data_IF_814189548663
#
_entry.id   IF_814189548663
#
_cell.length_a   1.000
_cell.length_b   1.000
_cell.length_c   1.000
_cell.angle_alpha   90.00
_cell.angle_beta   90.00
_cell.angle_gamma   90.00
#
_symmetry.space_group_name_H-M   'P 1'
#
loop_
_entity.id
_entity.type
_entity.pdbx_description
1 polymer ?
#
# COMPACT_ATOMS: atom_id res chain seq x y z
N UNK A 1 40.79 18.93 30.14
CA UNK A 1 39.77 17.12 30.10
C UNK A 1 38.27 17.52 30.36
N UNK A 2 37.74 19.14 30.90
CA UNK A 2 36.01 18.37 31.35
C UNK A 2 35.09 18.48 29.86
N UNK A 3 36.18 19.56 29.12
CA UNK A 3 35.16 20.23 27.79
C UNK A 3 34.78 18.76 26.79
N UNK A 4 35.99 17.76 26.24
CA UNK A 4 35.93 17.21 25.77
C UNK A 4 35.08 15.77 26.56
N UNK A 5 34.78 15.37 27.90
CA UNK A 5 33.33 14.73 27.91
C UNK A 5 32.17 15.11 27.95
N UNK A 6 32.21 16.56 28.12
CA UNK A 6 30.82 17.57 27.66
C UNK A 6 30.33 17.28 26.68
N UNK A 7 31.23 17.37 25.64
CA UNK A 7 30.83 17.19 24.16
C UNK A 7 31.00 15.87 23.79
N UNK A 8 30.88 14.49 23.93
CA UNK A 8 31.01 13.43 23.72
C UNK A 8 29.07 12.95 24.41
N UNK A 9 29.04 13.40 25.45
CA UNK A 9 27.71 13.45 26.03
C UNK A 9 26.35 14.09 25.54
N UNK A 10 26.95 15.15 25.09
CA UNK A 10 26.32 15.92 24.00
C UNK A 10 25.66 15.13 22.34
N UNK A 11 26.99 14.62 21.99
CA UNK A 11 27.02 13.78 20.55
C UNK A 11 26.22 12.61 20.53
N UNK A 12 26.40 11.79 22.25
CA UNK A 12 25.55 10.54 22.05
C UNK A 12 24.05 11.04 22.68
N UNK A 13 23.56 11.90 23.15
CA UNK A 13 22.02 12.35 23.35
C UNK A 13 21.32 12.61 21.72
N UNK A 14 22.18 13.33 20.94
CA UNK A 14 21.82 13.96 19.88
C UNK A 14 21.71 12.07 18.80
N UNK A 15 22.78 11.52 18.74
CA UNK A 15 22.40 10.28 18.21
C UNK A 15 20.98 9.25 18.73
N UNK A 16 20.74 9.41 20.16
CA UNK A 16 19.35 8.49 20.17
C UNK A 16 18.00 9.28 20.08
N UNK A 17 17.98 10.59 19.84
CA UNK A 17 16.92 10.94 19.21
C UNK A 17 16.06 10.80 18.03
N UNK A 18 17.08 10.07 16.76
CA UNK A 18 17.15 10.18 15.77
C UNK A 18 16.42 9.26 14.95
N UNK A 19 15.24 8.17 15.83
CA UNK A 19 14.82 7.31 14.95
C UNK A 19 13.60 6.50 15.80
N UNK A 20 12.44 7.35 15.91
CA UNK A 20 11.28 7.29 16.30
C UNK A 20 10.39 8.09 15.03
N UNK A 21 10.07 7.57 13.89
CA UNK A 21 9.59 8.58 13.27
C UNK A 21 8.97 7.77 11.60
N UNK A 22 8.99 6.72 11.20
CA UNK A 22 8.56 6.29 10.30
C UNK A 22 7.29 4.50 9.99
N UNK A 23 7.23 4.38 11.03
CA UNK A 23 5.77 3.22 11.07
C UNK A 23 4.11 3.48 11.24
N UNK A 24 3.87 4.62 11.35
CA UNK A 24 2.80 5.15 11.40
C UNK A 24 2.66 5.98 9.79
N UNK A 25 3.32 6.35 9.14
CA UNK A 25 3.22 7.30 7.77
C UNK A 25 2.02 6.99 7.17
N UNK A 26 2.00 5.39 6.70
CA UNK A 26 1.54 4.61 5.39
C UNK A 26 -0.09 4.93 5.80
N UNK A 27 -0.62 4.53 6.88
CA UNK A 27 -2.01 4.44 7.73
C UNK A 27 -2.94 5.85 6.90
N UNK A 28 -2.09 6.98 7.33
CA UNK A 28 -2.00 8.63 8.07
C UNK A 28 -2.90 9.40 6.33
N UNK A 29 -2.52 8.49 5.41
CA UNK A 29 -2.73 9.18 4.02
C UNK A 29 -4.13 8.68 3.14
N UNK A 30 -4.49 7.96 3.61
CA UNK A 30 -5.65 7.53 3.11
C UNK A 30 -7.25 7.71 3.82
N UNK A 31 -7.96 7.68 2.95
CA UNK A 31 -9.38 8.08 3.87
C UNK A 31 -9.72 7.17 4.47
N UNK A 32 -9.72 6.39 5.45
CA UNK A 32 -10.18 5.30 5.73
C UNK A 32 -11.88 5.01 5.84
N UNK A 33 -12.40 6.55 5.75
CA UNK A 33 -14.05 6.37 5.69
C UNK A 33 -14.43 6.11 4.43
N UNK A 34 -14.02 6.64 3.38
CA UNK A 34 -14.21 5.99 1.91
C UNK A 34 -13.91 4.30 1.24
N UNK A 35 -14.51 4.34 0.50
CA UNK A 35 -14.17 3.03 -0.14
C UNK A 35 -14.33 3.27 -1.86
N UNK A 36 -13.56 3.65 -2.43
CA UNK A 36 -14.07 3.16 -4.13
C UNK A 36 -12.84 1.96 -4.97
N UNK A 37 -14.22 1.99 -5.77
CA UNK A 37 -13.90 0.44 -6.66
C UNK A 37 -13.39 0.60 -7.80
N UNK A 38 -12.54 0.72 -8.70
CA UNK A 38 -12.09 0.81 -10.04
C UNK A 38 -11.55 -0.38 -10.84
N UNK A 39 -12.16 -0.25 -11.96
CA UNK A 39 -11.75 -1.19 -12.82
C UNK A 39 -11.07 -0.98 -14.02
N UNK A 40 -10.02 -1.83 -14.32
CA UNK A 40 -8.76 -1.39 -15.10
C UNK A 40 -7.72 -2.47 -15.32
N UNK A 41 -6.71 -2.61 -16.16
CA UNK A 41 -6.04 -3.87 -16.62
C UNK A 41 -4.31 -3.46 -15.58
N UNK A 42 -4.15 -4.62 -14.75
CA UNK A 42 -2.96 -4.29 -14.49
C UNK A 42 -1.59 -4.23 -15.22
N UNK A 43 -0.70 -3.05 -15.00
CA UNK A 43 0.46 -2.41 -15.95
C UNK A 43 2.05 -2.63 -14.79
N UNK A 44 1.85 -3.12 -13.47
CA UNK A 44 2.70 -3.38 -13.35
C UNK A 44 2.00 -4.10 -11.49
N UNK A 45 2.55 -5.08 -10.80
CA UNK A 45 2.85 -6.29 -10.17
C UNK A 45 3.86 -6.14 -8.96
N UNK A 46 3.96 -5.33 -7.85
CA UNK A 46 5.28 -5.34 -7.28
C UNK A 46 5.44 -6.29 -5.92
N UNK A 47 6.03 -7.55 -6.08
CA UNK A 47 5.77 -7.95 -4.26
C UNK A 47 7.47 -8.33 -3.95
N UNK A 48 7.23 -7.54 -3.14
CA UNK A 48 8.78 -7.44 -2.14
C UNK A 48 8.38 -6.53 -1.02
N UNK A 49 8.85 -6.50 0.33
CA UNK A 49 9.06 -5.68 1.62
C UNK A 49 9.19 -4.47 1.40
N UNK A 50 8.55 -3.96 2.57
CA UNK A 50 7.73 -4.21 3.29
C UNK A 50 6.20 -4.20 3.09
N UNK A 51 5.78 -3.88 1.66
CA UNK A 51 4.12 -4.26 1.11
C UNK A 51 4.73 -4.16 -0.71
N UNK A 52 3.41 -4.66 -0.83
CA UNK A 52 3.34 -5.74 -2.17
C UNK A 52 2.30 -4.11 -2.59
N UNK A 53 2.57 -3.91 -4.34
CA UNK A 53 1.85 -2.98 -4.71
C UNK A 53 1.46 -3.17 -5.81
N UNK A 54 0.03 -2.68 -6.51
CA UNK A 54 -0.13 -3.20 -7.47
C UNK A 54 -0.55 -1.72 -8.36
N UNK A 55 0.10 -1.90 -9.21
CA UNK A 55 -0.50 -0.79 -10.73
C UNK A 55 -1.06 -0.98 -11.47
N UNK A 56 -2.54 -0.28 -12.07
CA UNK A 56 -3.41 -0.50 -13.10
C UNK A 56 -3.73 0.78 -13.88
N UNK A 57 -4.24 0.64 -14.93
CA UNK A 57 -4.94 1.77 -15.87
C UNK A 57 -5.92 1.39 -15.70
N UNK A 58 -7.02 2.48 -15.93
CA UNK A 58 -8.50 3.25 -15.63
C UNK A 58 -8.74 3.87 -16.55
N UNK A 59 -9.71 3.47 -17.00
CA UNK A 59 -10.32 4.69 -17.84
C UNK A 59 -11.66 5.02 -17.61
N UNK A 60 -11.23 6.67 -16.99
CA UNK A 60 -12.01 7.60 -16.62
C UNK A 60 -13.36 8.03 -17.41
N UNK A 61 -14.13 8.34 -16.62
CA UNK A 61 -15.66 8.73 -17.39
C UNK A 61 -15.29 9.92 -18.61
N UNK A 62 -14.23 10.42 -18.74
CA UNK A 62 -13.62 11.13 -19.99
C UNK A 62 -13.61 10.15 -21.19
N UNK A 63 -13.14 8.95 -20.35
CA UNK A 63 -12.02 8.12 -21.37
C UNK A 63 -11.19 7.97 -21.84
N UNK A 64 -10.14 8.87 -21.07
CA UNK A 64 -9.08 9.05 -20.75
C UNK A 64 -8.33 8.19 -19.72
N UNK A 65 -7.29 7.63 -19.83
CA UNK A 65 -6.82 6.56 -19.02
C UNK A 65 -5.90 7.13 -17.81
N UNK A 66 -5.89 6.86 -16.79
CA UNK A 66 -5.38 7.27 -15.26
C UNK A 66 -4.64 5.69 -14.94
N UNK A 67 -3.54 5.77 -14.54
CA UNK A 67 -2.80 5.04 -13.78
C UNK A 67 -3.11 4.78 -12.37
N UNK A 68 -3.34 3.89 -11.42
CA UNK A 68 -3.97 4.09 -10.55
C UNK A 68 -2.90 3.17 -9.47
N UNK A 69 -2.20 3.37 -8.25
CA UNK A 69 -1.58 2.77 -7.64
C UNK A 69 -2.06 2.47 -6.25
N UNK A 70 -1.78 1.04 -5.75
CA UNK A 70 -2.42 0.51 -4.65
C UNK A 70 -1.04 0.03 -3.72
N UNK A 71 -1.51 0.31 -2.46
CA UNK A 71 -0.98 -0.32 -1.48
C UNK A 71 -1.30 -1.71 -0.92
N UNK A 72 -0.74 -2.81 -0.53
CA UNK A 72 -1.17 -3.96 -0.59
C UNK A 72 -0.74 -3.79 1.33
N UNK A 73 -1.14 -4.74 1.94
CA UNK A 73 -0.89 -5.13 3.74
C UNK A 73 0.47 -5.40 3.77
N UNK A 74 1.09 -5.64 4.62
CA UNK A 74 2.37 -6.17 4.23
C UNK A 74 2.34 -7.70 3.94
N UNK A 75 3.24 -8.08 3.60
CA UNK A 75 3.98 -9.25 2.61
C UNK A 75 3.66 -11.00 3.33
N UNK A 76 3.43 -10.55 4.17
CA UNK A 76 3.21 -12.21 5.66
C UNK A 76 1.57 -11.66 5.99
N UNK A 77 1.02 -10.61 5.74
CA UNK A 77 -0.29 -10.55 5.75
C UNK A 77 -1.19 -10.87 5.06
N UNK A 78 -0.78 -10.10 3.23
CA UNK A 78 -0.65 -11.12 1.84
C UNK A 78 -0.75 -12.33 1.81
N UNK A 79 0.19 -13.20 2.79
CA UNK A 79 0.72 -14.72 2.44
C UNK A 79 -0.94 -15.27 3.07
N UNK A 80 -0.77 -14.87 4.33
CA UNK A 80 -2.02 -15.12 4.75
C UNK A 80 -3.37 -15.45 4.73
N UNK A 81 -3.28 -14.46 4.11
CA UNK A 81 -4.52 -14.28 2.54
C UNK A 81 -4.36 -14.79 1.59
N UNK A 82 -3.67 -15.64 1.17
CA UNK A 82 -3.27 -16.75 -0.23
C UNK A 82 -2.61 -15.97 -1.40
N UNK A 83 -2.13 -15.12 -1.09
CA UNK A 83 -1.32 -14.24 -1.70
C UNK A 83 -0.24 -14.43 -2.06
N UNK A 84 0.67 -13.97 -3.64
CA UNK A 84 1.60 -14.58 -3.54
C UNK A 84 2.42 -13.69 -5.23
N UNK A 85 3.76 -13.94 -5.24
CA UNK A 85 4.50 -13.10 -6.18
C UNK A 85 3.67 -13.42 -7.67
N UNK A 86 2.62 -14.61 -7.85
CA UNK A 86 1.95 -15.05 -9.05
C UNK A 86 0.50 -14.73 -9.22
N UNK A 87 0.03 -14.06 -7.73
CA UNK A 87 -1.57 -14.13 -7.48
C UNK A 87 -1.68 -13.01 -9.02
N UNK A 88 -0.77 -11.70 -9.65
CA UNK A 88 -1.28 -11.37 -10.22
C UNK A 88 -0.03 -10.76 -11.66
N UNK A 89 -0.83 -10.56 -12.53
CA UNK A 89 0.36 -10.59 -13.91
C UNK A 89 -0.43 -9.61 -14.98
N UNK A 90 0.97 -9.05 -15.32
CA UNK A 90 0.54 -7.63 -15.94
C UNK A 90 -0.70 -8.03 -17.32
N UNK A 91 -1.25 -7.32 -17.39
CA UNK A 91 -2.19 -7.72 -18.29
C UNK A 91 -3.86 -8.25 -17.58
N UNK A 92 -3.82 -8.69 -16.55
CA UNK A 92 -4.92 -9.33 -15.78
C UNK A 92 -5.93 -7.91 -15.75
N UNK A 93 -7.01 -8.34 -16.29
CA UNK A 93 -8.43 -7.42 -15.88
C UNK A 93 -8.49 -7.47 -14.27
N UNK A 94 -8.90 -6.54 -13.37
CA UNK A 94 -8.83 -6.31 -12.24
C UNK A 94 -10.15 -5.47 -11.84
N UNK A 95 -10.52 -5.51 -10.68
CA UNK A 95 -11.75 -4.79 -9.89
C UNK A 95 -10.63 -4.23 -8.46
N UNK A 96 -10.54 -3.36 -8.41
CA UNK A 96 -9.61 -2.69 -7.16
C UNK A 96 -10.23 -2.12 -6.43
N UNK A 97 -11.04 -2.68 -5.03
CA UNK A 97 -11.77 -1.77 -4.11
C UNK A 97 -10.05 -1.04 -3.04
N UNK A 98 -10.37 0.36 -3.03
CA UNK A 98 -9.80 0.89 -2.32
C UNK A 98 -10.16 2.19 -1.14
N UNK A 99 -9.14 2.48 -0.15
CA UNK A 99 -9.23 3.74 0.71
C UNK A 99 -8.14 4.83 -0.05
N UNK A 100 -9.01 5.60 -0.73
CA UNK A 100 -8.44 6.43 -1.43
C UNK A 100 -7.39 7.37 -0.77
N UNK A 101 -6.61 8.80 -1.24
CA UNK A 101 -5.23 9.11 -0.56
C UNK A 101 -6.20 10.64 -0.57
N UNK A 102 -6.17 10.65 0.97
CA UNK A 102 -6.61 12.26 0.81
C UNK A 102 -6.28 13.98 0.31
N UNK A 103 -5.02 13.10 -0.28
CA UNK A 103 -4.58 14.51 -1.38
C UNK A 103 -5.20 14.28 -2.64
N UNK A 104 -5.91 13.38 -3.23
CA UNK A 104 -6.60 13.28 -4.46
C UNK A 104 -6.02 12.66 -5.19
N UNK A 105 -4.58 12.24 -5.33
CA UNK A 105 -3.80 11.76 -5.60
C UNK A 105 -4.60 9.84 -6.32
N UNK A 106 -4.20 9.75 -7.61
CA UNK A 106 -4.61 8.54 -7.88
C UNK A 106 -4.08 7.35 -7.43
N UNK A 107 -4.12 6.85 -6.11
CA UNK A 107 -3.70 6.21 -5.40
C UNK A 107 -4.78 5.54 -3.87
N UNK A 108 -4.55 4.53 -3.72
CA UNK A 108 -4.96 4.20 -2.41
C UNK A 108 -4.25 3.30 -1.96
N UNK A 109 -5.05 2.39 -0.37
CA UNK A 109 -4.92 1.21 0.31
C UNK A 109 -5.98 0.64 -0.23
N UNK A 110 -5.09 -0.50 -0.97
CA UNK A 110 -6.33 -1.58 -1.58
C UNK A 110 -7.16 -2.69 -0.22
N UNK A 111 -8.85 -2.80 -0.13
CA UNK A 111 -8.82 -3.90 0.46
C UNK A 111 -9.31 -5.05 0.32
N UNK A 112 -9.36 -4.46 -1.87
CA UNK A 112 -9.97 -6.15 -1.81
C UNK A 112 -9.52 -6.06 -4.09
N UNK A 113 -9.19 -7.16 -3.77
CA UNK A 113 -8.85 -7.66 -5.61
C UNK A 113 -9.84 -8.25 -6.20
N UNK A 114 -10.56 -8.28 -6.97
CA UNK A 114 -11.36 -9.18 -8.09
C UNK A 114 -10.98 -9.57 -9.65
N UNK A 115 -10.29 -10.46 -9.82
CA UNK A 115 -10.25 -10.67 -11.31
C UNK A 115 -11.69 -10.69 -12.12
N UNK A 116 -12.13 -10.36 -13.52
CA UNK A 116 -13.05 -9.86 -14.33
C UNK A 116 -13.59 -11.29 -14.30
N UNK A 117 -12.96 -12.41 -14.08
CA UNK A 117 -13.72 -13.97 -14.43
C UNK A 117 -14.40 -14.09 -12.47
N UNK A 118 -14.29 -13.14 -11.67
CA UNK A 118 -14.80 -13.23 -10.42
C UNK A 118 -13.73 -13.92 -9.49
N UNK A 119 -12.77 -14.22 -9.63
CA UNK A 119 -11.55 -14.98 -9.03
C UNK A 119 -11.06 -14.04 -7.75
N UNK A 120 -11.13 -14.22 -6.65
CA UNK A 120 -10.93 -13.41 -4.99
C UNK A 120 -9.50 -13.26 -5.28
N UNK A 121 -8.72 -12.64 -5.30
CA UNK A 121 -7.05 -12.32 -5.20
C UNK A 121 -7.16 -11.35 -3.99
N UNK A 122 -7.56 -10.78 -2.98
CA UNK A 122 -7.40 -10.71 -1.79
C UNK A 122 -8.51 -10.02 -1.03
N UNK A 123 -9.25 -9.65 0.24
CA UNK A 123 -9.91 -9.39 1.09
C UNK A 123 -9.74 -9.15 1.99
N UNK A 124 -9.29 -7.86 2.49
CA UNK A 124 -8.85 -6.95 4.18
C UNK A 124 -9.74 -7.59 4.95
N UNK A 125 -11.15 -7.64 4.47
CA UNK A 125 -12.53 -7.78 5.56
C UNK A 125 -12.07 -9.13 6.28
N UNK A 126 -11.62 -10.07 5.71
CA UNK A 126 -11.64 -11.65 6.11
C UNK A 126 -10.51 -11.77 7.17
N UNK A 127 -9.84 -10.53 7.22
CA UNK A 127 -8.90 -10.44 8.51
C UNK A 127 -9.56 -10.26 10.01
N UNK A 128 -10.70 -9.30 9.87
CA UNK A 128 -11.39 -9.10 11.24
C UNK A 128 -12.35 -10.42 11.93
N UNK A 129 -12.48 -11.12 11.17
CA UNK A 129 -13.41 -12.45 11.34
C UNK A 129 -12.92 -13.62 12.40
N UNK A 130 -11.64 -13.38 12.18
CA UNK A 130 -10.87 -14.49 13.53
C UNK A 130 -10.22 -14.16 14.70
#
# INVERSE_FOLDING_TARGET
MRSLAISMIALLVFVALGTVGSAHHSMAGYDETKKITLSGVVSEYRWRNPHAWVVWDVKDESGKMVQWSGELPAINTDQALGMSKTSLKIGDEISVTINPSKLGTPDGRVWKIVKKDGTLIVDISLMRTQ
#
